data_IF_863361130709
#
_entry.id   IF_863361130709
#
_cell.length_a   1.000
_cell.length_b   1.000
_cell.length_c   1.000
_cell.angle_alpha   90.00
_cell.angle_beta   90.00
_cell.angle_gamma   90.00
#
_symmetry.space_group_name_H-M   'P 1'
#
loop_
_entity.id
_entity.type
_entity.pdbx_description
1 polymer ?
#
# COMPACT_ATOMS: atom_id res chain seq x y z
N UNK A 1 22.31 10.41 13.79
CA UNK A 1 20.69 9.08 13.45
C UNK A 1 19.59 10.09 13.61
N UNK A 2 19.60 11.05 14.60
CA UNK A 2 18.52 12.11 14.92
C UNK A 2 18.04 13.00 13.64
N UNK A 3 19.23 13.36 12.66
CA UNK A 3 19.61 14.37 11.83
C UNK A 3 18.73 13.93 10.62
N UNK A 4 17.95 12.57 10.90
CA UNK A 4 17.61 12.30 9.28
C UNK A 4 15.65 11.44 9.58
N UNK A 5 15.44 12.13 11.01
CA UNK A 5 13.87 11.66 11.19
C UNK A 5 13.28 13.03 11.43
N UNK A 6 12.58 13.43 9.86
CA UNK A 6 12.06 14.98 10.33
C UNK A 6 10.03 14.37 10.75
N UNK A 7 9.92 15.37 11.46
CA UNK A 7 8.49 15.46 11.55
C UNK A 7 7.74 16.76 10.85
N UNK A 8 6.91 16.48 9.44
CA UNK A 8 6.14 17.57 9.04
C UNK A 8 4.82 17.63 10.22
N UNK A 9 4.60 19.15 9.83
CA UNK A 9 2.75 19.50 10.18
C UNK A 9 2.00 18.66 9.50
N UNK A 10 2.38 18.30 8.13
CA UNK A 10 1.17 18.10 7.20
C UNK A 10 1.12 16.62 7.51
N UNK A 11 1.81 16.06 8.00
CA UNK A 11 1.85 14.28 8.60
C UNK A 11 0.13 13.80 9.07
N UNK A 12 -0.36 12.63 8.77
CA UNK A 12 -2.01 12.33 9.23
C UNK A 12 -1.19 12.13 11.27
N UNK A 13 -2.41 12.79 11.85
CA UNK A 13 -1.87 11.53 13.18
C UNK A 13 -1.42 10.20 13.55
N UNK A 14 -2.03 9.48 12.49
CA UNK A 14 -1.25 8.63 12.75
C UNK A 14 0.01 8.28 12.45
N UNK A 15 0.71 8.56 11.38
CA UNK A 15 1.96 9.01 11.00
C UNK A 15 2.56 9.70 12.04
N UNK A 16 2.53 10.51 12.37
CA UNK A 16 2.65 11.54 13.53
C UNK A 16 3.24 10.57 14.55
N UNK A 17 1.96 9.91 15.14
CA UNK A 17 2.28 9.07 16.35
C UNK A 17 3.57 8.01 16.15
N UNK A 18 3.15 7.43 15.13
CA UNK A 18 3.91 5.97 14.44
C UNK A 18 5.71 6.26 14.69
N UNK A 19 5.83 7.63 14.05
CA UNK A 19 6.92 8.49 13.80
C UNK A 19 7.76 8.90 14.86
N UNK A 20 6.63 9.32 16.14
CA UNK A 20 7.48 10.24 17.71
C UNK A 20 7.92 8.73 18.07
N UNK A 21 7.29 7.26 18.33
CA UNK A 21 7.00 6.42 19.14
C UNK A 21 8.72 5.64 18.45
N UNK A 22 8.21 6.04 16.42
CA UNK A 22 10.30 4.91 16.32
C UNK A 22 11.63 5.76 16.62
N UNK A 23 11.19 7.08 17.20
CA UNK A 23 11.80 7.86 16.87
C UNK A 23 12.53 7.90 18.51
N UNK A 24 11.62 7.70 19.69
CA UNK A 24 11.82 7.16 21.05
C UNK A 24 12.65 5.88 20.81
N UNK A 25 12.14 5.11 20.15
CA UNK A 25 12.40 3.44 20.67
C UNK A 25 14.10 3.53 19.78
N UNK A 26 14.50 4.53 18.87
CA UNK A 26 15.79 4.65 18.31
C UNK A 26 16.72 4.98 19.64
N UNK A 27 16.18 6.35 19.92
CA UNK A 27 17.37 6.78 21.03
C UNK A 27 17.78 6.46 22.22
N UNK A 28 17.09 5.39 22.61
CA UNK A 28 17.27 4.40 23.88
C UNK A 28 18.74 3.21 23.63
N UNK A 29 18.43 3.12 22.36
CA UNK A 29 19.82 1.90 21.94
C UNK A 29 20.84 2.61 21.68
N UNK A 30 21.17 3.83 21.61
CA UNK A 30 22.24 4.74 21.82
C UNK A 30 23.20 4.45 20.89
N UNK A 31 24.15 5.68 20.39
CA UNK A 31 25.44 5.00 19.73
C UNK A 31 26.30 4.04 20.27
N UNK A 32 26.40 2.98 19.89
CA UNK A 32 27.25 1.89 20.54
C UNK A 32 28.40 2.44 20.99
N UNK A 33 29.03 2.65 22.12
CA UNK A 33 29.94 3.38 22.80
C UNK A 33 31.15 2.84 21.75
N UNK A 34 31.62 3.86 21.22
CA UNK A 34 33.08 3.28 20.56
C UNK A 34 34.11 2.63 21.27
N UNK A 35 33.95 1.62 21.21
CA UNK A 35 34.60 0.55 21.82
C UNK A 35 36.12 0.64 21.79
N UNK A 36 36.63 0.91 22.23
CA UNK A 36 38.09 1.73 22.35
C UNK A 36 39.10 0.35 22.20
N UNK A 37 40.08 0.72 21.08
CA UNK A 37 41.26 -0.06 20.89
C UNK A 37 41.73 -0.89 21.50
N UNK A 38 41.46 -2.31 21.55
CA UNK A 38 41.72 -3.70 22.43
C UNK A 38 41.56 -5.12 22.70
N UNK A 39 41.62 -6.27 21.96
CA UNK A 39 42.14 -7.24 22.57
C UNK A 39 40.92 -8.02 22.38
N UNK A 40 41.72 -9.12 20.94
CA UNK A 40 40.66 -10.43 21.06
C UNK A 40 39.96 -10.89 21.90
N UNK A 41 38.83 -11.30 21.57
CA UNK A 41 37.91 -12.22 21.80
C UNK A 41 36.91 -12.70 20.79
N UNK A 42 37.01 -14.12 20.42
CA UNK A 42 36.41 -15.13 19.82
C UNK A 42 35.06 -15.04 19.45
N UNK A 43 34.34 -15.25 18.59
CA UNK A 43 33.13 -15.14 17.83
C UNK A 43 32.08 -16.09 18.39
N UNK A 44 31.51 -16.21 19.94
CA UNK A 44 30.91 -17.24 20.39
C UNK A 44 29.60 -16.64 19.63
N UNK A 45 28.55 -17.18 19.48
CA UNK A 45 26.89 -17.20 19.27
C UNK A 45 26.41 -17.57 20.75
N UNK A 46 26.36 -16.28 21.42
CA UNK A 46 24.82 -16.92 22.49
C UNK A 46 23.58 -16.55 22.19
N UNK A 47 23.07 -17.41 21.75
CA UNK A 47 21.52 -17.07 21.61
C UNK A 47 20.85 -17.30 22.93
N UNK A 48 20.45 -15.73 23.26
CA UNK A 48 19.37 -15.51 24.65
C UNK A 48 18.18 -16.24 24.22
N UNK A 49 17.73 -17.09 24.27
CA UNK A 49 16.38 -17.49 24.69
C UNK A 49 15.38 -16.78 25.30
N UNK A 50 15.32 -15.44 25.08
CA UNK A 50 13.66 -15.16 26.58
C UNK A 50 12.31 -16.12 26.20
N UNK A 51 12.27 -16.67 27.20
CA UNK A 51 11.04 -17.18 27.75
C UNK A 51 10.21 -16.38 27.95
N UNK A 52 8.90 -16.52 27.72
CA UNK A 52 7.81 -16.09 27.76
C UNK A 52 7.25 -15.95 29.13
N UNK A 53 6.57 -14.83 30.05
CA UNK A 53 5.93 -14.99 31.21
C UNK A 53 7.20 -14.92 32.78
N UNK A 54 7.51 -14.18 32.70
CA UNK A 54 7.07 -13.49 34.48
C UNK A 54 7.34 -12.17 34.59
N UNK A 55 6.66 -11.35 35.45
CA UNK A 55 7.11 -10.10 35.97
C UNK A 55 8.48 -9.37 35.82
N UNK A 56 8.89 -8.83 34.52
CA UNK A 56 10.71 -8.40 34.97
C UNK A 56 10.22 -7.30 34.91
N UNK A 57 10.69 -6.37 36.59
CA UNK A 57 11.24 -5.30 36.27
C UNK A 57 11.40 -4.04 35.53
N UNK A 58 10.04 -3.57 34.83
CA UNK A 58 10.42 -2.81 33.78
C UNK A 58 10.99 -1.63 34.70
N UNK A 59 12.34 -1.34 34.10
CA UNK A 59 12.95 0.43 34.27
C UNK A 59 11.87 1.54 34.20
N UNK A 60 11.74 2.28 34.68
CA UNK A 60 10.90 3.26 35.07
C UNK A 60 10.49 3.99 33.67
N UNK A 61 11.57 4.16 32.76
CA UNK A 61 11.20 4.45 31.62
C UNK A 61 10.76 3.74 30.46
N UNK A 62 11.02 2.42 30.61
CA UNK A 62 10.53 1.43 29.90
C UNK A 62 9.07 1.54 29.94
N UNK A 63 8.63 1.11 31.11
CA UNK A 63 7.09 1.15 31.99
C UNK A 63 6.44 2.92 31.71
N UNK A 64 7.13 3.57 31.44
CA UNK A 64 6.72 5.17 31.14
C UNK A 64 6.41 5.18 29.73
N UNK A 65 7.15 4.66 28.39
CA UNK A 65 7.02 4.64 27.19
C UNK A 65 6.20 3.52 26.90
N UNK A 66 5.62 2.07 27.46
CA UNK A 66 4.92 1.20 27.16
C UNK A 66 3.85 1.84 27.55
N UNK A 67 3.67 2.70 29.02
CA UNK A 67 2.41 3.32 28.95
C UNK A 67 1.88 4.52 27.97
N UNK A 68 2.94 5.29 27.50
CA UNK A 68 2.54 6.02 26.30
C UNK A 68 2.15 5.58 24.93
N UNK A 69 2.88 4.29 24.37
CA UNK A 69 2.39 3.86 23.11
C UNK A 69 1.34 3.21 23.50
N UNK A 70 0.93 2.87 24.63
CA UNK A 70 -0.27 2.53 24.91
C UNK A 70 -1.38 3.51 24.82
N UNK A 71 -1.32 4.80 25.27
CA UNK A 71 -2.15 5.69 25.47
C UNK A 71 -2.33 6.01 23.82
N UNK A 72 -1.10 6.06 23.11
CA UNK A 72 -1.29 6.42 21.28
C UNK A 72 -2.21 5.75 20.86
N UNK A 73 -2.04 4.05 21.24
CA UNK A 73 -2.92 2.65 20.30
C UNK A 73 -4.63 3.52 20.82
N UNK A 74 -4.46 3.77 22.25
CA UNK A 74 -5.68 4.16 22.61
C UNK A 74 -6.49 5.17 22.17
N UNK A 75 -5.75 6.34 21.61
CA UNK A 75 -6.09 7.46 21.02
C UNK A 75 -6.36 7.11 19.73
N UNK A 76 -5.91 6.34 19.02
CA UNK A 76 -6.05 6.06 17.35
C UNK A 76 -7.34 5.18 17.44
N UNK A 77 -7.59 4.13 18.49
CA UNK A 77 -8.91 3.34 18.10
C UNK A 77 -10.01 4.13 19.05
N UNK A 78 -10.18 4.88 19.92
CA UNK A 78 -10.83 6.16 19.81
C UNK A 78 -11.32 6.93 19.18
N UNK A 79 -10.69 7.51 17.96
CA UNK A 79 -10.83 8.41 16.91
C UNK A 79 -11.70 7.30 15.50
N UNK A 80 -11.29 6.36 15.62
CA UNK A 80 -12.17 5.58 14.98
C UNK A 80 -13.26 4.80 15.74
N UNK A 81 -14.09 5.00 17.07
CA UNK A 81 -15.12 3.96 17.67
C UNK A 81 -15.74 5.28 17.79
N UNK A 82 -17.33 5.04 16.84
CA UNK A 82 -18.38 5.35 16.75
C UNK A 82 -19.28 5.81 17.71
N UNK A 83 -18.74 5.11 19.21
CA UNK A 83 -19.25 5.70 20.69
C UNK A 83 -18.05 6.20 21.70
N UNK A 84 -17.15 6.47 20.86
CA UNK A 84 -16.20 7.62 21.59
C UNK A 84 -16.30 9.40 21.28
N UNK A 85 -15.94 9.73 21.97
CA UNK A 85 -16.00 11.26 22.14
C UNK A 85 -15.38 11.72 21.40
N UNK A 86 -14.12 10.82 20.90
CA UNK A 86 -13.02 11.39 20.28
C UNK A 86 -13.55 10.98 18.78
N UNK A 87 -14.29 10.11 18.58
CA UNK A 87 -14.85 9.77 17.13
C UNK A 87 -14.45 10.86 16.03
N UNK A 88 -13.88 10.27 15.27
CA UNK A 88 -13.50 11.27 13.86
C UNK A 88 -13.51 10.71 12.22
N UNK A 89 -14.45 10.86 11.65
CA UNK A 89 -14.73 10.18 10.41
C UNK A 89 -13.61 11.25 9.57
N UNK A 90 -12.93 10.59 8.59
CA UNK A 90 -12.37 10.98 7.33
C UNK A 90 -13.31 11.83 6.49
N UNK A 91 -13.23 12.91 6.01
CA UNK A 91 -13.91 13.65 5.40
C UNK A 91 -12.76 13.62 3.99
N UNK A 92 -12.39 14.95 3.86
CA UNK A 92 -11.28 15.15 3.27
C UNK A 92 -9.69 14.15 3.27
N UNK A 93 -8.86 14.01 2.25
CA UNK A 93 -8.00 13.09 2.43
C UNK A 93 -6.56 14.13 2.58
N UNK A 94 -6.63 15.34 2.40
CA UNK A 94 -5.47 16.96 2.19
C UNK A 94 -5.65 16.99 3.58
N UNK A 95 -6.94 16.49 4.87
CA UNK A 95 -6.83 17.90 5.93
C UNK A 95 -7.38 16.94 6.86
N UNK A 96 -6.74 16.54 8.49
CA UNK A 96 -7.44 15.52 8.88
C UNK A 96 -8.40 16.39 9.72
N UNK A 97 -8.69 17.43 10.24
CA UNK A 97 -10.17 17.78 10.86
C UNK A 97 -10.39 19.03 10.08
N UNK A 98 -11.42 18.39 9.17
CA UNK A 98 -11.90 20.14 8.27
C UNK A 98 -12.43 20.31 8.56
N UNK A 99 -12.97 20.73 10.04
CA UNK A 99 -14.06 21.78 11.02
C UNK A 99 -13.20 22.85 11.19
N UNK A 100 -11.57 22.35 11.53
CA UNK A 100 -10.97 23.62 11.86
C UNK A 100 -10.88 24.22 10.66
N UNK A 101 -10.66 24.13 9.71
CA UNK A 101 -10.38 24.89 8.68
C UNK A 101 -11.43 25.51 7.49
N UNK A 102 -12.75 25.44 8.30
CA UNK A 102 -14.22 26.14 7.67
C UNK A 102 -15.13 27.03 8.57
N UNK A 103 -15.34 28.29 8.27
CA UNK A 103 -16.19 29.16 9.51
C UNK A 103 -17.18 28.14 10.20
N UNK A 104 -17.41 28.93 11.06
CA UNK A 104 -18.48 27.39 11.80
C UNK A 104 -19.78 27.61 11.54
N UNK A 105 -19.92 28.62 10.97
CA UNK A 105 -21.51 28.71 9.81
C UNK A 105 -21.39 27.47 9.19
N UNK A 106 -20.61 27.30 8.21
CA UNK A 106 -20.09 26.68 6.79
C UNK A 106 -20.29 25.31 7.66
N UNK A 107 -18.97 25.26 9.17
CA UNK A 107 -19.38 23.68 9.91
C UNK A 107 -20.66 23.12 10.08
N UNK A 108 -21.35 23.85 10.42
CA UNK A 108 -22.51 23.93 11.46
C UNK A 108 -23.79 23.64 10.42
N UNK A 109 -24.06 24.43 9.55
CA UNK A 109 -25.04 23.89 8.17
C UNK A 109 -24.75 23.87 6.78
N UNK A 110 -23.53 23.10 6.64
CA UNK A 110 -23.41 22.45 5.13
C UNK A 110 -22.26 21.04 5.86
N UNK A 111 -21.41 20.97 6.58
CA UNK A 111 -20.39 20.17 6.45
C UNK A 111 -20.96 18.90 7.74
N UNK A 112 -21.24 19.57 8.95
CA UNK A 112 -22.15 18.65 9.98
C UNK A 112 -23.64 17.60 9.09
N UNK A 113 -24.31 18.67 8.39
CA UNK A 113 -25.10 17.59 7.97
C UNK A 113 -24.57 16.81 6.48
N UNK A 114 -23.90 16.87 6.04
CA UNK A 114 -23.31 16.21 4.85
C UNK A 114 -22.61 14.96 5.56
N UNK A 115 -22.07 14.66 6.49
CA UNK A 115 -21.07 14.03 7.38
C UNK A 115 -21.87 13.05 7.78
N UNK A 116 -23.43 13.56 8.62
CA UNK A 116 -24.40 12.98 9.14
C UNK A 116 -25.07 12.17 8.22
N UNK A 117 -24.86 12.30 6.92
CA UNK A 117 -25.91 11.87 5.98
C UNK A 117 -24.73 10.69 5.56
N UNK A 118 -23.12 10.89 5.22
CA UNK A 118 -22.46 10.49 4.32
C UNK A 118 -21.77 9.08 5.14
N UNK A 119 -22.13 9.44 6.46
CA UNK A 119 -21.82 8.09 7.44
C UNK A 119 -22.91 6.96 7.89
N UNK A 120 -24.16 7.71 6.90
CA UNK A 120 -25.52 6.30 7.02
C UNK A 120 -25.49 5.32 6.16
N UNK A 121 -24.57 5.99 4.91
CA UNK A 121 -24.61 5.70 3.55
C UNK A 121 -22.78 4.80 3.16
N UNK A 122 -21.67 5.06 4.11
CA UNK A 122 -20.30 4.67 4.21
C UNK A 122 -20.88 3.47 4.90
N UNK A 123 -19.72 2.25 4.77
CA UNK A 123 -19.96 0.74 5.30
C UNK A 123 -19.54 1.08 6.72
N UNK A 124 -18.46 1.49 6.93
CA UNK A 124 -17.61 1.93 7.80
C UNK A 124 -18.22 3.29 7.77
N UNK A 125 -18.52 4.13 9.37
CA UNK A 125 -19.08 5.36 9.78
C UNK A 125 -17.80 5.84 9.64
N UNK A 126 -16.45 6.09 9.30
CA UNK A 126 -14.96 6.41 9.64
C UNK A 126 -14.92 6.98 8.16
N UNK A 127 -15.85 6.21 6.91
CA UNK A 127 -15.07 6.24 5.52
C UNK A 127 -16.07 7.19 4.78
N UNK A 128 -16.48 8.55 5.16
CA UNK A 128 -17.25 9.45 4.81
C UNK A 128 -16.17 10.27 3.84
N UNK A 129 -15.25 9.83 3.94
CA UNK A 129 -14.17 10.25 2.26
C UNK A 129 -14.02 9.44 0.97
N UNK A 130 -14.45 8.42 1.48
CA UNK A 130 -15.25 6.89 -0.01
C UNK A 130 -16.01 7.69 -0.46
N UNK A 131 -17.33 8.25 0.58
CA UNK A 131 -18.24 8.97 -0.15
C UNK A 131 -18.46 10.02 -0.45
N UNK A 132 -17.28 11.10 -0.47
CA UNK A 132 -17.01 12.41 -0.90
C UNK A 132 -15.94 11.66 -2.24
N UNK A 133 -15.38 10.54 -2.44
CA UNK A 133 -14.16 10.77 -3.53
C UNK A 133 -15.58 10.04 -4.66
N UNK A 134 -16.59 9.09 -4.27
CA UNK A 134 -17.65 8.40 -5.39
C UNK A 134 -18.64 9.91 -5.83
N UNK A 135 -18.90 10.33 -5.57
CA UNK A 135 -19.17 12.06 -5.80
C UNK A 135 -18.68 12.74 -6.72
N UNK A 136 -17.86 12.98 -6.14
CA UNK A 136 -16.34 13.61 -7.18
C UNK A 136 -15.99 12.93 -8.58
N UNK A 137 -16.14 11.95 -8.28
CA UNK A 137 -16.09 11.02 -9.80
C UNK A 137 -17.12 11.01 -10.55
N UNK A 138 -18.76 10.84 -9.72
CA UNK A 138 -19.88 10.97 -10.31
C UNK A 138 -19.94 12.16 -10.83
N UNK A 139 -19.72 13.62 -10.17
CA UNK A 139 -19.98 15.06 -10.45
C UNK A 139 -18.57 15.33 -11.89
N UNK A 140 -17.57 14.28 -11.70
CA UNK A 140 -16.67 15.28 -12.25
C UNK A 140 -16.17 14.03 -13.69
N UNK A 141 -15.51 12.92 -13.61
CA UNK A 141 -14.96 11.78 -14.33
C UNK A 141 -16.10 11.29 -15.17
N UNK A 142 -17.94 11.26 -14.85
CA UNK A 142 -18.34 10.61 -15.67
C UNK A 142 -18.98 11.99 -16.55
N UNK A 143 -19.16 12.77 -16.17
CA UNK A 143 -20.29 14.06 -16.98
C UNK A 143 -18.88 14.14 -18.35
N UNK A 144 -17.77 14.27 -17.59
CA UNK A 144 -16.18 15.14 -18.61
C UNK A 144 -16.33 13.82 -19.82
N UNK A 145 -16.19 12.58 -19.26
CA UNK A 145 -16.44 11.67 -20.25
C UNK A 145 -17.66 11.34 -21.09
N UNK A 146 -18.45 11.91 -21.18
CA UNK A 146 -20.13 11.80 -21.72
C UNK A 146 -19.66 12.49 -22.88
N UNK A 147 -19.34 14.11 -22.36
CA UNK A 147 -19.27 15.45 -22.63
C UNK A 147 -17.82 15.43 -23.80
N UNK A 148 -17.09 14.32 -23.95
CA UNK A 148 -15.63 13.66 -24.96
C UNK A 148 -16.52 12.97 -25.82
N UNK A 149 -17.45 12.43 -25.50
CA UNK A 149 -17.72 11.77 -26.56
C UNK A 149 -19.01 12.16 -27.40
N UNK A 150 -20.18 13.33 -27.02
CA UNK A 150 -20.76 14.30 -27.82
C UNK A 150 -19.92 15.05 -28.18
N UNK A 151 -19.12 15.55 -28.17
CA UNK A 151 -18.50 16.94 -28.29
C UNK A 151 -16.66 16.49 -27.70
N UNK A 152 -15.73 16.04 -28.92
CA UNK A 152 -14.39 15.85 -28.90
C UNK A 152 -14.12 17.40 -28.99
N UNK A 153 -13.00 18.05 -28.05
CA UNK A 153 -12.40 18.56 -28.38
C UNK A 153 -10.69 18.15 -27.66
N UNK A 154 -9.48 18.65 -28.26
CA UNK A 154 -8.27 17.91 -27.93
C UNK A 154 -7.83 18.66 -26.64
N UNK A 155 -8.10 19.89 -26.39
CA UNK A 155 -8.22 20.33 -24.46
C UNK A 155 -9.11 19.50 -23.70
N UNK A 156 -10.07 19.26 -23.59
CA UNK A 156 -10.93 18.78 -22.82
C UNK A 156 -10.56 17.18 -22.64
N UNK A 157 -9.96 16.70 -23.72
CA UNK A 157 -9.39 15.02 -23.72
C UNK A 157 -7.89 14.99 -22.61
N UNK A 158 -6.93 16.32 -22.96
CA UNK A 158 -5.76 16.72 -21.87
C UNK A 158 -6.25 16.54 -20.80
N UNK A 159 -7.13 17.90 -20.56
CA UNK A 159 -7.43 17.96 -19.25
C UNK A 159 -8.45 16.47 -18.35
N UNK A 160 -9.07 16.22 -18.86
CA UNK A 160 -9.81 15.26 -18.61
C UNK A 160 -8.83 13.85 -18.18
N UNK A 161 -7.18 13.52 -18.95
CA UNK A 161 -6.73 12.84 -18.53
C UNK A 161 -5.70 13.21 -17.70
N UNK A 162 -5.66 14.50 -17.29
CA UNK A 162 -4.52 15.19 -16.07
C UNK A 162 -5.45 14.97 -15.11
N UNK A 163 -6.97 15.06 -15.05
CA UNK A 163 -7.71 14.34 -14.15
C UNK A 163 -7.57 13.34 -13.47
N UNK A 164 -7.78 12.07 -14.77
CA UNK A 164 -7.57 10.86 -14.39
C UNK A 164 -6.14 10.43 -13.89
N UNK A 165 -5.54 10.89 -14.22
CA UNK A 165 -4.22 10.94 -13.58
C UNK A 165 -3.89 11.15 -11.82
N UNK A 166 -4.63 12.68 -11.75
CA UNK A 166 -4.59 12.67 -10.11
C UNK A 166 -5.40 12.07 -9.44
N UNK A 167 -6.92 11.09 -9.79
CA UNK A 167 -7.71 10.15 -8.78
C UNK A 167 -7.50 8.99 -9.13
N UNK A 168 -6.33 8.45 -9.93
CA UNK A 168 -5.98 7.06 -10.28
C UNK A 168 -5.49 6.39 -9.01
N UNK A 169 -4.99 7.19 -8.56
CA UNK A 169 -3.79 6.03 -7.17
C UNK A 169 -5.03 6.23 -6.38
N UNK A 170 -5.73 7.05 -5.53
CA UNK A 170 -7.18 7.12 -4.91
C UNK A 170 -7.92 6.41 -5.43
N UNK A 171 -8.53 6.36 -6.41
CA UNK A 171 -9.50 5.54 -6.62
C UNK A 171 -9.12 3.88 -6.67
N UNK A 172 -7.97 3.34 -7.14
CA UNK A 172 -7.01 2.10 -6.97
C UNK A 172 -7.33 1.68 -5.50
N UNK A 173 -6.61 2.52 -4.60
CA UNK A 173 -6.67 2.01 -3.28
C UNK A 173 -8.26 1.72 -2.80
N UNK A 174 -9.28 3.39 -3.11
CA UNK A 174 -10.39 2.78 -2.71
C UNK A 174 -10.72 1.50 -3.11
N UNK A 175 -10.66 0.76 -4.29
CA UNK A 175 -11.22 -0.05 -4.95
C UNK A 175 -10.22 -1.21 -4.08
N UNK A 176 -9.25 -1.26 -3.87
CA UNK A 176 -8.89 -2.05 -2.59
C UNK A 176 -9.37 -2.39 -1.52
N UNK A 177 -9.49 -1.35 -0.72
CA UNK A 177 -10.74 -1.41 0.18
C UNK A 177 -12.01 -2.15 -0.16
N UNK A 178 -12.47 -1.97 -1.39
CA UNK A 178 -13.88 -2.54 -1.49
C UNK A 178 -13.79 -3.65 -2.07
N UNK A 179 -12.66 -4.51 -2.24
CA UNK A 179 -12.51 -5.54 -2.54
C UNK A 179 -12.17 -6.53 -1.26
N UNK A 180 -11.47 -5.70 -0.37
CA UNK A 180 -11.00 -6.39 0.87
C UNK A 180 -12.13 -6.54 1.85
N UNK A 181 -12.83 -5.15 2.34
CA UNK A 181 -13.67 -4.96 3.07
C UNK A 181 -15.33 -5.72 2.71
N UNK A 182 -15.56 -6.07 1.21
CA UNK A 182 -16.20 -6.37 0.20
C UNK A 182 -17.42 -5.25 0.30
N UNK A 183 -17.03 -4.18 0.31
CA UNK A 183 -17.86 -2.97 -0.02
C UNK A 183 -17.34 -1.78 0.68
N UNK A 184 -17.98 -0.84 -0.13
CA UNK A 184 -17.66 0.40 0.54
C UNK A 184 -18.92 1.41 0.73
N UNK A 185 -19.77 1.00 0.55
CA UNK A 185 -21.47 0.92 1.08
C UNK A 185 -22.12 0.01 1.85
N UNK A 186 -22.92 0.82 2.68
CA UNK A 186 -24.17 -0.02 3.65
C UNK A 186 -24.55 -1.11 2.57
N UNK A 187 -24.91 -2.20 3.41
CA UNK A 187 -26.03 -3.51 2.99
C UNK A 187 -26.95 -3.07 2.22
N UNK A 188 -27.43 -2.03 2.91
CA UNK A 188 -28.89 -1.67 2.19
C UNK A 188 -28.71 -0.69 1.01
N UNK A 189 -27.72 0.08 0.58
CA UNK A 189 -26.27 -0.26 -0.76
C UNK A 189 -26.37 -0.81 -1.54
N UNK A 190 -26.54 -2.22 -1.69
CA UNK A 190 -25.55 -3.03 -1.72
C UNK A 190 -25.69 -2.96 -3.37
N UNK A 191 -26.67 -2.75 -4.17
CA UNK A 191 -26.48 -2.93 -5.47
C UNK A 191 -26.41 -1.90 -5.90
N UNK A 192 -25.87 -0.67 -5.41
CA UNK A 192 -25.11 0.43 -5.56
C UNK A 192 -23.70 0.50 -5.74
N UNK A 193 -23.27 -0.02 -4.71
CA UNK A 193 -21.90 -0.71 -4.14
C UNK A 193 -21.65 -1.87 -5.50
N UNK A 194 -22.61 -2.74 -5.61
CA UNK A 194 -21.90 -3.69 -6.85
C UNK A 194 -21.60 -2.95 -7.98
N UNK A 195 -22.75 -2.05 -8.39
CA UNK A 195 -22.47 -1.56 -9.80
C UNK A 195 -21.73 -0.12 -9.74
N UNK A 196 -21.25 0.44 -9.20
CA UNK A 196 -20.40 1.66 -9.17
C UNK A 196 -19.31 0.80 -10.06
N UNK A 197 -18.30 0.01 -9.66
CA UNK A 197 -17.21 0.11 -10.00
C UNK A 197 -16.89 -0.56 -11.76
N UNK A 198 -18.43 -1.15 -12.20
CA UNK A 198 -18.51 -1.21 -13.33
C UNK A 198 -18.79 0.30 -14.50
N UNK A 199 -19.06 1.27 -13.87
CA UNK A 199 -19.27 2.78 -14.55
C UNK A 199 -17.46 3.22 -14.55
N UNK A 200 -16.83 2.95 -13.45
CA UNK A 200 -15.72 4.19 -12.75
C UNK A 200 -14.42 3.14 -12.88
N UNK A 201 -14.89 1.75 -12.81
CA UNK A 201 -13.53 0.84 -12.96
C UNK A 201 -12.50 1.14 -14.42
N UNK A 202 -13.45 1.11 -15.74
CA UNK A 202 -13.09 1.24 -16.61
C UNK A 202 -12.39 2.90 -16.77
N UNK A 203 -13.03 4.04 -16.67
CA UNK A 203 -12.88 5.60 -16.44
C UNK A 203 -11.25 5.66 -15.91
N UNK A 204 -11.43 4.65 -15.17
CA UNK A 204 -9.95 4.81 -13.50
C UNK A 204 -8.80 4.26 -14.45
N UNK A 205 -8.68 2.96 -15.45
CA UNK A 205 -8.31 2.21 -16.18
C UNK A 205 -7.94 0.69 -16.09
N UNK A 206 -9.11 0.02 -14.88
CA UNK A 206 -9.08 -1.37 -14.52
C UNK A 206 -9.87 -2.10 -15.88
N UNK A 207 -9.57 -2.94 -15.63
CA UNK A 207 -10.75 -3.63 -16.84
C UNK A 207 -11.29 -4.10 -15.10
N UNK A 208 -12.63 -4.74 -16.09
CA UNK A 208 -14.02 -5.15 -14.98
C UNK A 208 -13.43 -6.36 -14.18
N UNK A 209 -13.48 -6.15 -13.25
CA UNK A 209 -13.22 -7.36 -11.96
C UNK A 209 -11.64 -7.83 -12.00
N UNK A 210 -11.08 -7.80 -12.79
CA UNK A 210 -9.65 -7.91 -13.35
C UNK A 210 -8.38 -7.87 -12.20
N UNK A 211 -8.85 -6.77 -11.57
CA UNK A 211 -8.12 -6.14 -10.52
C UNK A 211 -8.40 -7.02 -8.77
N UNK A 212 -9.85 -7.53 -8.95
CA UNK A 212 -10.08 -8.49 -7.69
C UNK A 212 -9.74 -10.01 -8.22
N UNK A 213 -9.36 -9.95 -9.46
CA UNK A 213 -8.87 -11.98 -9.55
C UNK A 213 -7.38 -11.59 -9.55
N UNK A 214 -6.82 -10.92 -10.27
CA UNK A 214 -5.55 -10.55 -9.85
C UNK A 214 -4.82 -10.76 -8.73
N UNK A 215 -5.46 -9.64 -7.51
CA UNK A 215 -5.15 -8.49 -6.62
C UNK A 215 -5.39 -9.90 -5.51
N UNK A 216 -6.97 -10.14 -5.20
CA UNK A 216 -7.06 -11.14 -4.03
C UNK A 216 -6.84 -12.62 -4.40
N UNK A 217 -7.59 -13.23 -5.80
CA UNK A 217 -7.64 -14.62 -6.25
C UNK A 217 -6.16 -15.10 -6.50
N UNK A 218 -5.21 -14.55 -6.64
CA UNK A 218 -4.02 -14.43 -7.18
C UNK A 218 -2.51 -14.10 -6.30
N UNK A 219 -2.56 -12.54 -6.46
CA UNK A 219 -1.22 -12.23 -5.48
C UNK A 219 -1.28 -12.72 -4.24
N UNK A 220 -2.65 -12.58 -3.61
CA UNK A 220 -2.52 -12.92 -1.67
C UNK A 220 -2.74 -14.26 -1.68
N UNK A 221 -2.72 -14.81 -2.85
CA UNK A 221 -2.51 -16.50 -2.41
C UNK A 221 -1.21 -17.04 -2.87
N UNK A 222 -0.12 -16.53 -3.56
CA UNK A 222 0.93 -16.79 -4.20
C UNK A 222 1.69 -15.57 -3.10
N UNK A 223 1.62 -14.45 -2.63
CA UNK A 223 2.21 -13.71 -1.91
C UNK A 223 3.44 -13.36 -1.96
N UNK A 224 3.88 -12.86 -3.30
CA UNK A 224 5.05 -12.70 -3.91
C UNK A 224 6.22 -14.19 -4.26
N UNK A 225 5.65 -15.05 -4.17
CA UNK A 225 5.90 -16.34 -4.21
C UNK A 225 6.04 -16.80 -5.45
N UNK A 226 6.64 -17.99 -6.07
CA UNK A 226 7.10 -18.78 -7.41
C UNK A 226 6.18 -18.51 -8.34
N UNK A 227 4.74 -19.05 -7.80
CA UNK A 227 3.64 -18.93 -8.68
C UNK A 227 2.81 -17.55 -9.07
N UNK A 228 3.13 -16.52 -8.30
CA UNK A 228 2.88 -15.51 -8.60
C UNK A 228 3.19 -14.22 -9.96
N UNK A 229 2.15 -14.54 -10.75
CA UNK A 229 2.42 -13.74 -12.11
C UNK A 229 2.85 -12.02 -11.88
N UNK A 230 3.04 -11.59 -11.00
CA UNK A 230 3.73 -10.15 -10.39
C UNK A 230 5.05 -10.70 -9.30
N UNK A 231 5.62 -11.93 -9.39
CA UNK A 231 6.80 -12.20 -8.49
C UNK A 231 8.02 -11.22 -9.24
N UNK A 232 8.75 -10.33 -8.30
CA UNK A 232 9.70 -9.89 -7.90
C UNK A 232 11.31 -10.60 -7.82
N UNK A 233 10.89 -12.14 -7.60
CA UNK A 233 11.94 -12.87 -6.57
C UNK A 233 12.82 -13.28 -7.98
N UNK A 234 12.51 -13.40 -9.40
CA UNK A 234 13.13 -13.81 -10.63
C UNK A 234 14.06 -12.77 -10.72
N UNK A 235 13.55 -11.53 -10.68
CA UNK A 235 14.22 -10.66 -11.22
C UNK A 235 15.35 -10.27 -10.21
N UNK A 236 16.70 -9.23 -11.11
CA UNK A 236 17.29 -8.86 -10.24
C UNK A 236 16.76 -6.97 -9.67
N UNK A 237 16.47 -6.76 -8.73
CA UNK A 237 15.57 -5.72 -8.23
C UNK A 237 15.72 -4.44 -8.66
N UNK A 238 17.10 -3.82 -8.81
CA UNK A 238 17.79 -2.90 -9.22
C UNK A 238 18.42 -2.90 -10.86
N UNK A 239 17.78 -3.73 -11.54
CA UNK A 239 18.33 -3.45 -12.78
C UNK A 239 17.51 -3.07 -13.88
N UNK A 240 16.94 -2.10 -14.65
CA UNK A 240 16.59 -1.58 -15.59
C UNK A 240 16.13 -2.70 -16.58
N UNK A 241 17.02 -3.34 -16.73
CA UNK A 241 16.28 -4.67 -17.87
C UNK A 241 15.80 -5.19 -17.51
N UNK A 242 15.65 -5.79 -16.07
CA UNK A 242 15.06 -6.82 -15.63
C UNK A 242 13.69 -6.27 -15.59
N UNK A 243 13.31 -5.36 -14.39
CA UNK A 243 12.14 -4.39 -14.80
C UNK A 243 11.33 -4.15 -15.95
N UNK A 244 11.68 -3.54 -16.77
CA UNK A 244 10.91 -3.90 -18.38
C UNK A 244 11.06 -4.60 -18.56
N UNK A 245 11.47 -6.41 -18.50
CA UNK A 245 10.69 -7.62 -18.44
C UNK A 245 9.57 -7.51 -17.97
N UNK A 246 9.94 -7.70 -16.50
CA UNK A 246 8.76 -7.12 -15.41
C UNK A 246 7.50 -6.94 -15.91
N UNK A 247 7.43 -5.72 -16.21
CA UNK A 247 6.28 -4.89 -16.49
C UNK A 247 6.15 -5.06 -18.33
N UNK A 248 6.82 -5.59 -18.83
CA UNK A 248 6.67 -5.99 -20.30
C UNK A 248 5.56 -6.45 -20.43
N UNK A 249 5.86 -7.99 -19.89
CA UNK A 249 5.06 -9.35 -19.60
C UNK A 249 4.14 -8.91 -19.14
N UNK A 250 3.45 -8.11 -18.09
CA UNK A 250 2.50 -8.15 -17.21
C UNK A 250 1.55 -6.98 -18.16
N UNK A 251 1.99 -6.22 -18.87
CA UNK A 251 1.44 -5.04 -19.22
C UNK A 251 0.77 -5.99 -20.91
N UNK A 252 1.48 -6.75 -21.81
CA UNK A 252 1.09 -7.32 -22.63
C UNK A 252 0.26 -8.35 -22.31
N UNK A 253 0.44 -9.25 -21.53
CA UNK A 253 0.43 -10.91 -21.08
C UNK A 253 -0.43 -10.87 -20.19
N UNK A 254 -1.22 -10.11 -19.22
CA UNK A 254 -1.88 -10.93 -17.90
C UNK A 254 -3.49 -10.97 -18.17
N UNK A 255 -3.76 -10.36 -19.25
CA UNK A 255 -5.34 -10.88 -19.87
C UNK A 255 -4.91 -12.46 -20.03
N UNK A 256 -3.90 -13.00 -20.52
CA UNK A 256 -3.89 -14.03 -20.86
C UNK A 256 -3.24 -15.09 -19.64
N UNK A 257 -2.42 -14.73 -18.99
CA UNK A 257 -1.56 -15.14 -18.19
C UNK A 257 -2.34 -15.49 -16.66
N UNK A 258 -3.11 -14.77 -16.92
CA UNK A 258 -3.81 -15.00 -15.42
C UNK A 258 -5.16 -15.41 -15.36
N UNK A 259 -6.02 -15.88 -16.47
CA UNK A 259 -7.13 -16.85 -16.78
C UNK A 259 -6.42 -18.23 -17.17
N UNK A 260 -5.08 -18.18 -17.45
CA UNK A 260 -3.95 -19.47 -17.90
C UNK A 260 -3.72 -20.37 -16.16
N UNK A 261 -3.33 -19.42 -15.33
CA UNK A 261 -2.88 -19.44 -14.14
C UNK A 261 -3.94 -20.20 -13.27
N UNK A 262 -5.07 -19.82 -13.36
CA UNK A 262 -6.23 -20.16 -13.20
C UNK A 262 -6.70 -21.81 -13.56
N UNK A 263 -6.44 -22.33 -14.86
CA UNK A 263 -6.77 -23.46 -15.05
C UNK A 263 -5.46 -24.37 -14.61
N UNK A 264 -4.17 -23.53 -14.67
CA UNK A 264 -3.61 -24.94 -13.93
C UNK A 264 -3.31 -24.61 -12.80
N UNK A 265 -3.79 -23.91 -11.68
CA UNK A 265 -4.42 -23.99 -10.35
C UNK A 265 -5.70 -24.93 -10.52
N UNK A 266 -6.18 -25.45 -11.20
CA UNK A 266 -7.63 -26.35 -11.60
C UNK A 266 -8.72 -25.81 -10.77
N UNK A 267 -8.93 -24.24 -11.53
CA UNK A 267 -10.30 -23.17 -10.77
C UNK A 267 -10.40 -23.06 -11.96
N UNK A 268 -11.11 -23.82 -13.24
CA UNK A 268 -11.32 -23.58 -14.42
C UNK A 268 -12.40 -22.00 -14.60
N UNK A 269 -13.81 -22.56 -13.70
CA UNK A 269 -14.79 -21.65 -13.44
C UNK A 269 -14.23 -19.86 -13.13
N UNK A 270 -13.16 -19.99 -12.08
CA UNK A 270 -12.44 -18.24 -11.70
C UNK A 270 -11.60 -18.09 -13.38
N UNK A 271 -10.71 -18.76 -14.31
CA UNK A 271 -10.43 -18.51 -15.20
C UNK A 271 -11.44 -18.35 -16.32
N UNK A 272 -12.85 -18.74 -16.44
CA UNK A 272 -13.67 -17.98 -17.59
C UNK A 272 -13.89 -16.80 -16.89
N UNK A 273 -14.36 -16.53 -15.59
CA UNK A 273 -14.79 -15.22 -15.05
C UNK A 273 -13.41 -13.91 -15.30
N UNK A 274 -12.28 -14.50 -14.69
CA UNK A 274 -10.45 -13.49 -15.10
C UNK A 274 -10.90 -13.28 -16.72
N UNK A 275 -10.66 -14.41 -17.90
CA UNK A 275 -11.03 -13.93 -19.16
C UNK A 275 -12.05 -13.32 -19.55
N UNK A 276 -12.93 -13.97 -19.51
CA UNK A 276 -14.79 -12.99 -19.67
C UNK A 276 -14.63 -11.68 -19.54
N UNK A 277 -14.49 -11.58 -18.44
CA UNK A 277 -13.80 -9.44 -17.81
C UNK A 277 -13.33 -8.91 -18.72
N UNK A 278 -12.37 -9.57 -18.96
CA UNK A 278 -11.10 -9.12 -19.81
C UNK A 278 -11.59 -8.73 -21.35
N UNK A 279 -11.89 -10.00 -21.59
CA UNK A 279 -12.61 -10.02 -23.49
C UNK A 279 -13.49 -9.12 -23.26
N UNK A 280 -14.61 -8.84 -22.76
CA UNK A 280 -15.94 -8.23 -21.98
C UNK A 280 -15.74 -6.84 -22.28
N UNK A 281 -14.37 -6.04 -21.50
CA UNK A 281 -13.50 -4.63 -21.57
C UNK A 281 -13.26 -4.71 -22.45
N UNK A 282 -11.99 -5.49 -23.24
CA UNK A 282 -11.89 -4.58 -24.91
C UNK A 282 -13.24 -5.05 -26.10
N UNK A 283 -14.11 -5.67 -25.96
CA UNK A 283 -15.06 -5.49 -27.00
C UNK A 283 -15.95 -4.37 -26.03
N UNK A 284 -16.27 -3.76 -25.34
CA UNK A 284 -16.58 -2.75 -24.58
C UNK A 284 -15.56 -1.28 -25.48
N UNK A 285 -14.57 -1.37 -25.47
CA UNK A 285 -13.74 -0.50 -25.83
C UNK A 285 -13.21 -0.23 -27.05
N UNK A 286 -13.58 -1.66 -28.28
CA UNK A 286 -14.03 -1.54 -29.79
C UNK A 286 -14.83 -1.14 -30.04
N UNK A 287 -16.05 -0.88 -29.28
CA UNK A 287 -17.60 -0.69 -29.54
C UNK A 287 -17.53 1.00 -28.85
N UNK A 288 -16.88 1.26 -28.21
CA UNK A 288 -16.57 2.56 -27.97
C UNK A 288 -15.86 3.69 -28.75
N UNK A 289 -14.48 2.82 -29.10
CA UNK A 289 -13.82 3.23 -30.24
C UNK A 289 -14.34 3.57 -31.74
N UNK A 290 -15.57 2.85 -32.23
CA UNK A 290 -16.04 2.60 -33.21
C UNK A 290 -16.91 3.87 -33.22
N UNK A 291 -17.85 4.36 -32.19
CA UNK A 291 -18.41 5.38 -32.03
C UNK A 291 -17.06 7.11 -32.00
N UNK A 292 -16.31 7.16 -31.17
CA UNK A 292 -15.30 7.94 -31.48
C UNK A 292 -14.10 7.32 -30.62
N UNK A 293 -13.14 6.90 -31.92
CA UNK A 293 -11.96 6.86 -31.18
C UNK A 293 -10.80 7.69 -30.40
N UNK A 294 -11.14 8.92 -30.66
CA UNK A 294 -10.27 9.84 -30.20
C UNK A 294 -11.03 10.21 -28.61
N UNK A 295 -12.05 10.33 -28.27
CA UNK A 295 -12.77 10.12 -26.96
C UNK A 295 -12.32 9.07 -26.62
N UNK A 296 -12.35 7.38 -27.41
CA UNK A 296 -12.06 6.25 -26.35
C UNK A 296 -10.61 6.50 -26.08
N UNK A 297 -9.65 7.00 -26.68
CA UNK A 297 -8.26 7.25 -26.33
C UNK A 297 -7.56 8.34 -25.26
N UNK A 298 -8.56 9.24 -25.19
CA UNK A 298 -8.56 9.27 -23.34
C UNK A 298 -9.21 8.94 -22.62
N UNK A 299 -10.13 8.85 -22.52
CA UNK A 299 -11.29 8.68 -21.91
C UNK A 299 -10.96 6.85 -21.18
N UNK A 300 -10.20 5.94 -21.86
CA UNK A 300 -9.73 4.41 -21.69
C UNK A 300 -8.88 3.85 -21.69
N UNK A 301 -8.13 4.35 -23.06
CA UNK A 301 -6.52 4.00 -23.61
C UNK A 301 -5.47 4.09 -22.34
N UNK A 302 -5.87 5.62 -22.76
CA UNK A 302 -4.77 6.89 -21.54
C UNK A 302 -5.00 6.32 -20.38
N UNK A 303 -5.83 6.24 -19.62
CA UNK A 303 -6.13 5.49 -17.81
C UNK A 303 -5.74 3.34 -18.21
N UNK A 304 -5.82 3.06 -19.13
CA UNK A 304 -5.47 2.20 -19.27
C UNK A 304 -4.43 1.12 -19.21
N UNK A 305 -3.47 2.00 -20.02
CA UNK A 305 -1.61 1.93 -20.24
C UNK A 305 -1.46 2.74 -19.02
N UNK A 306 -1.81 3.78 -18.40
CA UNK A 306 -1.20 4.24 -17.36
C UNK A 306 -1.10 3.33 -16.13
N UNK A 307 -2.58 2.75 -15.57
CA UNK A 307 -2.72 1.50 -14.22
C UNK A 307 -1.85 0.74 -14.75
N UNK A 308 -1.96 0.02 -15.81
CA UNK A 308 -0.93 -0.90 -15.70
C UNK A 308 0.56 -0.90 -15.72
N UNK A 309 1.04 0.02 -16.08
CA UNK A 309 2.16 0.37 -15.70
C UNK A 309 2.41 0.81 -14.27
N UNK A 310 1.78 1.85 -13.80
CA UNK A 310 1.81 2.16 -12.30
C UNK A 310 1.90 1.34 -11.32
N UNK A 311 0.24 0.30 -11.23
CA UNK A 311 0.32 -0.99 -10.69
C UNK A 311 1.79 -1.67 -10.12
N UNK A 312 2.56 -1.98 -11.42
CA UNK A 312 3.72 -2.47 -11.58
C UNK A 312 5.17 -1.60 -11.05
N UNK A 313 4.52 -0.27 -11.59
CA UNK A 313 5.99 -0.01 -10.55
C UNK A 313 5.57 0.02 -9.61
N UNK A 314 4.75 0.17 -8.61
CA UNK A 314 4.12 0.27 -7.36
C UNK A 314 4.56 -1.14 -6.65
N UNK A 315 3.86 -2.19 -7.34
CA UNK A 315 4.58 -3.60 -6.75
C UNK A 315 6.05 -4.01 -6.67
N UNK A 316 6.49 -3.16 -7.89
CA UNK A 316 7.68 -3.50 -8.06
C UNK A 316 8.34 -2.80 -6.61
N UNK A 317 7.93 -1.79 -6.23
CA UNK A 317 8.40 -1.17 -5.11
C UNK A 317 8.48 -1.58 -3.89
N UNK A 318 6.84 -2.02 -3.25
CA UNK A 318 6.60 -2.79 -2.29
C UNK A 318 7.07 -4.41 -2.07
N UNK A 319 7.63 -5.10 -3.18
CA UNK A 319 7.98 -6.21 -2.98
C UNK A 319 10.10 -6.45 -3.80
N UNK A 320 10.09 -5.17 -3.48
CA UNK A 320 12.03 -4.62 -4.31
C UNK A 320 12.81 -5.57 -3.20
N UNK A 321 12.64 -5.70 -1.63
CA UNK A 321 13.44 -6.14 -0.83
C UNK A 321 12.99 -6.94 -0.45
N UNK A 322 13.53 -8.59 -0.84
CA UNK A 322 12.92 -10.05 -0.24
C UNK A 322 14.29 -10.28 0.40
N UNK A 323 13.92 -10.99 1.49
CA UNK A 323 15.29 -11.39 1.95
C UNK A 323 14.75 -13.18 1.53
N UNK A 324 16.61 -13.53 1.36
CA UNK A 324 17.08 -14.96 0.83
C UNK A 324 16.87 -16.00 2.17
N UNK A 325 16.80 -15.37 3.26
CA UNK A 325 16.49 -16.76 4.25
C UNK A 325 15.49 -17.18 4.12
N UNK A 326 14.45 -16.06 4.61
CA UNK A 326 13.03 -16.15 4.89
C UNK A 326 12.11 -15.55 3.94
N UNK A 327 12.42 -15.72 2.55
CA UNK A 327 11.36 -15.24 1.15
C UNK A 327 9.67 -15.38 1.39
N UNK A 328 9.67 -16.41 2.28
CA UNK A 328 8.24 -16.73 2.41
C UNK A 328 7.42 -15.92 3.64
N UNK A 329 7.74 -15.00 4.27
CA UNK A 329 7.45 -14.75 5.17
C UNK A 329 7.32 -12.92 5.05
N UNK A 330 5.79 -12.43 5.64
CA UNK A 330 5.78 -11.09 4.88
C UNK A 330 6.21 -10.10 5.65
N UNK A 331 6.88 -10.35 6.68
CA UNK A 331 7.69 -9.32 7.00
C UNK A 331 8.72 -9.07 6.63
N UNK A 332 9.37 -9.80 5.87
CA UNK A 332 10.31 -9.87 4.76
C UNK A 332 10.39 -10.18 3.13
N UNK A 333 8.93 -10.11 2.55
CA UNK A 333 8.88 -10.15 1.36
C UNK A 333 7.90 -9.03 1.56
N UNK A 334 7.89 -8.05 2.24
CA UNK A 334 7.42 -6.49 1.99
C UNK A 334 7.88 -5.59 2.85
N UNK A 335 7.96 -4.41 2.47
CA UNK A 335 8.16 -2.98 3.22
C UNK A 335 7.25 -2.54 3.76
N UNK A 336 7.33 -1.38 4.60
CA UNK A 336 6.18 -0.57 5.57
C UNK A 336 7.01 0.94 5.19
N UNK A 337 6.01 2.18 4.44
CA UNK A 337 6.60 3.33 4.45
C UNK A 337 5.58 4.35 5.35
N UNK A 338 6.44 5.05 6.11
CA UNK A 338 6.05 5.97 6.92
C UNK A 338 6.11 7.41 6.49
N UNK A 339 5.34 8.49 6.79
CA UNK A 339 5.59 10.16 6.31
C UNK A 339 5.32 10.04 4.66
N UNK A 340 4.78 9.40 4.01
CA UNK A 340 4.20 9.11 2.50
C UNK A 340 2.41 9.44 1.82
N UNK A 341 3.17 10.28 0.53
CA UNK A 341 1.68 10.19 -0.16
C UNK A 341 0.51 9.57 -0.36
N UNK A 342 1.45 8.26 -0.27
CA UNK A 342 0.77 6.97 -0.27
C UNK A 342 -0.02 6.47 1.08
N UNK A 343 0.47 6.88 2.08
CA UNK A 343 -0.73 6.65 3.61
C UNK A 343 -1.78 7.92 3.33
N UNK A 344 -1.17 9.61 3.23
CA UNK A 344 -2.52 10.21 3.22
C UNK A 344 -3.48 10.21 2.04
N UNK A 345 -3.15 9.41 0.80
CA UNK A 345 -4.16 9.83 -0.30
C UNK A 345 -4.45 8.74 -0.69
N UNK A 346 -3.97 7.50 -0.26
CA UNK A 346 -4.30 5.87 -1.05
C UNK A 346 -4.41 5.12 -0.01
N UNK A 347 -5.11 5.84 1.66
CA UNK A 347 -5.50 5.25 2.68
C UNK A 347 -4.74 4.34 3.46
N UNK A 348 -3.66 4.66 4.00
CA UNK A 348 -2.77 4.06 4.37
C UNK A 348 -1.76 2.54 3.99
N UNK A 349 -1.40 3.14 2.57
CA UNK A 349 -1.22 1.65 1.51
C UNK A 349 0.48 1.29 2.18
N UNK A 350 1.17 2.56 2.40
CA UNK A 350 2.69 2.71 3.01
C UNK A 350 2.58 1.59 3.77
N UNK A 351 1.58 1.05 4.70
CA UNK A 351 1.86 -0.43 5.43
C UNK A 351 1.05 -1.54 4.90
N UNK A 352 2.13 -1.63 3.46
CA UNK A 352 1.91 -2.67 2.96
C UNK A 352 2.25 -4.45 3.84
N UNK A 353 3.41 -4.42 4.53
CA UNK A 353 3.27 -5.27 5.51
C UNK A 353 2.17 -5.81 6.29
N UNK A 354 1.77 -4.86 7.06
CA UNK A 354 0.45 -5.03 7.84
C UNK A 354 -0.52 -5.27 7.03
N UNK A 355 -1.01 -5.15 5.87
CA UNK A 355 -1.51 -5.47 4.65
C UNK A 355 -1.61 -6.51 3.93
N UNK A 356 -0.19 -7.77 3.45
CA UNK A 356 -0.26 -9.04 3.70
C UNK A 356 -0.28 -9.78 4.73
N UNK A 357 0.00 -9.36 6.04
CA UNK A 357 -0.27 -10.03 7.27
C UNK A 357 -1.96 -10.51 7.65
N UNK A 358 -2.72 -9.12 7.44
CA UNK A 358 -4.25 -9.55 7.31
C UNK A 358 -4.93 -8.31 6.03
N UNK A 359 -5.12 -9.21 5.01
CA UNK A 359 -5.38 -8.55 3.48
C UNK A 359 -7.12 -7.70 4.04
N UNK A 360 -7.86 -8.08 4.99
CA UNK A 360 -9.02 -8.05 5.51
C UNK A 360 -9.16 -6.64 6.45
N UNK A 361 -7.68 -5.86 7.59
CA UNK A 361 -8.12 -5.02 7.74
C UNK A 361 -8.17 -3.56 7.36
N UNK A 362 -8.95 -3.11 7.74
CA UNK A 362 -9.41 -1.74 7.82
C UNK A 362 -8.05 -0.86 7.70
N UNK A 363 -8.18 0.35 6.74
CA UNK A 363 -6.83 1.03 6.37
C UNK A 363 -6.69 1.80 7.76
N UNK A 364 -7.74 2.45 8.25
CA UNK A 364 -7.35 3.44 9.63
C UNK A 364 -6.61 1.83 10.68
N UNK A 365 -6.81 1.08 10.76
CA UNK A 365 -6.26 0.25 11.89
C UNK A 365 -4.15 -0.63 11.42
N UNK A 366 -3.89 -0.07 10.57
CA UNK A 366 -2.88 -0.73 10.07
C UNK A 366 -1.84 0.78 10.68
N UNK A 367 -1.65 1.24 11.20
CA UNK A 367 -0.82 2.42 11.43
C UNK A 367 -1.02 1.44 13.98
N UNK A 368 -2.42 1.26 13.90
CA UNK A 368 -2.36 0.50 15.24
C UNK A 368 -1.54 -0.88 15.36
N UNK A 369 -1.91 -1.62 14.19
CA UNK A 369 -1.54 -2.79 14.13
C UNK A 369 0.25 -2.77 13.96
N UNK A 370 0.68 -1.58 13.41
CA UNK A 370 2.26 -1.22 13.42
C UNK A 370 2.32 -1.15 14.60
N UNK A 371 1.52 -0.26 15.67
CA UNK A 371 2.33 0.37 16.91
C UNK A 371 2.43 -1.12 17.81
N UNK A 372 1.05 -1.81 17.62
CA UNK A 372 1.19 -3.46 18.54
C UNK A 372 2.08 -4.29 18.04
N UNK A 373 2.46 -4.49 17.02
CA UNK A 373 4.00 -5.23 16.67
C UNK A 373 4.96 -4.91 16.25
N UNK A 374 5.41 -3.59 16.61
CA UNK A 374 6.56 -3.20 16.49
C UNK A 374 7.88 -3.93 16.93
N UNK A 375 7.86 -4.77 18.14
CA UNK A 375 8.75 -5.52 18.81
C UNK A 375 8.80 -6.68 17.15
N UNK A 376 7.69 -7.52 17.00
CA UNK A 376 7.93 -8.40 16.20
C UNK A 376 8.88 -7.66 14.58
N UNK A 377 7.70 -6.79 14.07
CA UNK A 377 8.88 -6.01 13.23
C UNK A 377 10.35 -5.82 13.72
N UNK A 378 10.84 -5.95 14.47
CA UNK A 378 12.15 -5.35 14.89
C UNK A 378 12.93 -6.99 14.91
N UNK A 379 12.16 -7.81 15.64
CA UNK A 379 12.63 -9.16 15.62
C UNK A 379 12.48 -10.01 14.17
N UNK A 380 11.83 -9.87 13.30
CA UNK A 380 11.67 -10.60 12.11
C UNK A 380 12.58 -9.82 11.03
N UNK A 381 13.08 -9.19 11.39
CA UNK A 381 14.08 -7.95 10.76
C UNK A 381 13.30 -7.28 9.87
N UNK A 382 11.97 -6.50 9.53
CA UNK A 382 10.95 -5.92 8.96
C UNK A 382 11.86 -4.55 8.37
N UNK A 383 11.65 -4.16 7.22
CA UNK A 383 11.81 -3.24 6.87
C UNK A 383 11.18 -1.89 6.22
N UNK A 384 11.58 -1.12 7.30
CA UNK A 384 10.66 0.36 7.63
C UNK A 384 11.14 1.41 6.74
N UNK A 385 10.67 2.45 5.85
CA UNK A 385 11.28 3.40 5.36
C UNK A 385 10.15 5.14 5.88
N UNK A 386 10.91 5.60 5.75
CA UNK A 386 10.39 7.15 6.27
C UNK A 386 10.68 7.98 4.99
N UNK A 387 9.81 9.68 4.74
CA UNK A 387 9.73 9.89 3.65
C UNK A 387 10.30 9.46 2.06
N UNK A 388 9.75 8.43 1.45
CA UNK A 388 9.91 8.10 0.44
C UNK A 388 9.04 6.77 0.09
N UNK A 389 7.81 7.21 -0.99
CA UNK A 389 7.17 6.47 -1.25
C UNK A 389 7.34 4.99 -2.35
N UNK A 390 6.16 4.61 -2.78
CA UNK A 390 6.94 3.05 -3.21
C UNK A 390 7.27 3.56 -4.57
N UNK A 391 6.64 4.75 -5.51
CA UNK A 391 7.39 4.78 -6.90
C UNK A 391 8.75 5.01 -6.82
N UNK A 392 9.33 6.15 -6.18
CA UNK A 392 10.26 6.18 -5.15
C UNK A 392 11.52 5.24 -4.90
N UNK A 393 11.08 4.39 -4.17
CA UNK A 393 11.58 3.22 -4.06
C UNK A 393 12.42 2.73 -5.49
N UNK A 394 11.26 2.22 -6.33
CA UNK A 394 11.27 2.27 -7.67
C UNK A 394 12.14 2.74 -8.26
N UNK A 395 11.95 4.27 -8.74
CA UNK A 395 12.98 4.90 -9.28
C UNK A 395 14.84 5.05 -8.39
N UNK A 396 14.60 4.98 -7.24
CA UNK A 396 15.84 4.72 -6.51
C UNK A 396 16.36 3.60 -6.69
N UNK A 397 15.85 2.51 -6.94
CA UNK A 397 16.66 1.27 -7.15
C UNK A 397 16.86 1.26 -8.62
N UNK A 398 16.36 1.77 -9.54
CA UNK A 398 16.72 1.88 -10.98
C UNK A 398 17.78 2.57 -11.32
N UNK A 399 17.87 3.73 -10.48
CA UNK A 399 19.18 4.65 -10.20
C UNK A 399 19.99 3.91 -9.71
N UNK A 400 20.03 2.86 -8.95
CA UNK A 400 21.29 2.41 -7.94
C UNK A 400 21.20 3.35 -6.84
N UNK A 401 20.10 4.13 -6.56
CA UNK A 401 20.66 5.01 -5.27
C UNK A 401 20.43 4.57 -4.13
N UNK A 402 21.22 3.40 -3.58
CA UNK A 402 21.34 2.75 -2.15
C UNK A 402 21.24 3.98 -1.56
N UNK A 403 22.26 5.11 -1.27
CA UNK A 403 22.55 6.18 -0.27
C UNK A 403 21.87 6.55 0.22
N UNK A 404 20.29 7.07 -1.03
CA UNK A 404 19.34 7.83 -0.87
C UNK A 404 18.47 6.98 -0.01
N UNK A 405 18.07 5.32 -0.40
CA UNK A 405 17.28 4.03 0.01
C UNK A 405 17.48 3.61 1.51
N UNK A 406 19.05 4.02 2.17
CA UNK A 406 19.58 3.52 3.15
C UNK A 406 19.28 5.04 4.37
N UNK A 407 19.52 6.53 3.59
CA UNK A 407 19.40 7.47 4.40
C UNK A 407 17.76 7.44 5.15
N UNK A 408 17.12 6.89 4.47
CA UNK A 408 15.65 6.64 4.38
C UNK A 408 14.88 5.48 5.30
N UNK A 409 15.69 4.77 4.88
CA UNK A 409 15.53 3.41 6.02
C UNK A 409 15.47 3.47 7.70
N UNK A 410 14.28 3.74 8.34
CA UNK A 410 14.31 3.74 9.68
C UNK A 410 15.02 2.15 10.15
N UNK A 411 15.90 2.39 10.89
CA UNK A 411 16.56 1.00 11.09
C UNK A 411 15.41 0.35 12.83
N UNK A 412 15.21 -0.69 12.72
CA UNK A 412 14.65 -1.84 13.83
C UNK A 412 15.30 -2.76 14.31
N UNK A 413 15.47 -3.01 15.90
CA UNK A 413 16.19 -3.96 16.42
C UNK A 413 17.65 -4.10 15.98
N UNK A 414 18.00 -5.01 15.74
CA UNK A 414 19.59 -5.34 15.13
C UNK A 414 20.32 -4.22 14.05
N UNK A 415 18.85 -3.91 13.31
CA UNK A 415 19.12 -3.15 12.29
C UNK A 415 19.90 -1.74 12.70
N UNK A 416 19.74 -1.14 14.58
CA UNK A 416 19.92 0.25 14.58
C UNK A 416 21.13 -0.11 15.12
N UNK A 417 22.32 -0.91 15.27
CA UNK A 417 23.77 -0.47 14.82
C UNK A 417 24.52 -0.64 13.53
N UNK A 418 23.35 -0.67 12.43
CA UNK A 418 24.26 -0.73 11.16
C UNK A 418 24.38 0.58 10.58
N UNK A 419 25.24 0.93 10.26
CA UNK A 419 25.79 2.21 9.61
C UNK A 419 24.85 2.41 8.37
N UNK A 420 25.47 3.54 7.82
CA UNK A 420 24.43 4.02 6.70
C UNK A 420 25.56 2.54 5.44
N UNK A 421 26.12 2.41 5.64
CA UNK A 421 27.36 1.70 4.97
C UNK A 421 26.87 0.25 4.68
N UNK A 422 26.84 -0.17 5.96
CA UNK A 422 25.56 -1.50 6.40
C UNK A 422 24.39 -1.69 5.79
N UNK A 423 23.74 -0.79 5.82
CA UNK A 423 22.21 -0.70 5.40
C UNK A 423 22.61 -0.41 3.86
N UNK A 424 23.02 -0.01 3.29
CA UNK A 424 23.42 -0.06 1.85
C UNK A 424 23.77 -1.66 1.42
N UNK A 425 24.60 -2.46 2.26
CA UNK A 425 24.74 -3.77 2.22
C UNK A 425 23.77 -4.68 1.84
N UNK A 426 22.55 -4.12 3.07
CA UNK A 426 21.47 -4.93 3.47
C UNK A 426 20.61 -4.83 2.24
N UNK A 427 20.40 -3.95 2.00
CA UNK A 427 19.06 -3.52 0.74
C UNK A 427 20.08 -4.12 -0.43
N UNK A 428 21.46 -4.08 -1.06
CA UNK A 428 21.52 -4.88 -1.73
C UNK A 428 21.77 -5.96 -1.92
N UNK A 429 21.93 -6.90 -0.87
CA UNK A 429 21.42 -8.14 -1.06
C UNK A 429 20.23 -8.70 -0.99
N UNK A 430 19.31 -7.94 -0.09
CA UNK A 430 17.79 -7.94 -0.60
C UNK A 430 17.19 -7.82 -1.93
N UNK A 431 18.25 -6.98 -2.52
CA UNK A 431 17.30 -6.69 -4.10
C UNK A 431 18.21 -7.50 -5.25
N UNK A 432 18.75 -8.69 -4.57
CA UNK A 432 19.60 -9.87 -5.55
C UNK A 432 18.69 -11.01 -5.87
N UNK A 433 18.23 -11.24 -7.57
CA UNK A 433 17.96 -12.45 -7.54
C UNK A 433 17.78 -13.97 -7.14
N UNK A 434 16.68 -14.74 -6.99
CA UNK A 434 16.65 -15.61 -6.74
C UNK A 434 17.29 -17.06 -7.70
N UNK A 435 18.37 -17.51 -7.43
CA UNK A 435 17.93 -18.88 -8.39
C UNK A 435 16.75 -19.88 -8.58
N UNK A 436 16.79 -20.76 -9.85
CA UNK A 436 15.75 -21.81 -9.45
C UNK A 436 16.09 -22.72 -8.53
N UNK A 437 17.63 -23.04 -7.75
CA UNK A 437 17.50 -23.62 -6.99
C UNK A 437 16.97 -23.17 -5.99
N UNK A 438 17.26 -21.93 -5.32
CA UNK A 438 17.16 -21.47 -3.95
C UNK A 438 15.39 -21.01 -4.01
N UNK A 439 14.55 -21.19 -4.77
CA UNK A 439 13.30 -21.11 -5.08
C UNK A 439 12.48 -22.24 -4.94
N UNK A 440 13.64 -23.37 -5.73
CA UNK A 440 12.89 -24.86 -5.32
C UNK A 440 13.41 -25.09 -3.81
N UNK A 441 14.22 -24.91 -3.03
CA UNK A 441 14.19 -24.86 -2.07
C UNK A 441 14.10 -24.48 -0.85
N UNK A 442 13.87 -23.63 -1.10
CA UNK A 442 13.06 -22.40 -0.04
C UNK A 442 11.76 -22.42 0.00
N UNK A 443 11.06 -22.46 -1.03
CA UNK A 443 9.34 -22.66 -1.59
C UNK A 443 9.12 -23.99 -1.66
N UNK A 444 9.73 -25.10 -1.18
CA UNK A 444 9.22 -26.65 -1.41
C UNK A 444 8.13 -27.31 -0.64
N UNK A 445 7.86 -26.03 0.30
CA UNK A 445 6.93 -26.64 1.20
C UNK A 445 5.17 -26.24 0.86
N UNK A 446 5.25 -25.81 0.04
CA UNK A 446 4.10 -25.00 -0.77
C UNK A 446 3.50 -25.97 -2.25
N UNK A 447 4.58 -26.61 -2.21
CA UNK A 447 4.33 -27.50 -3.76
C UNK A 447 4.13 -28.92 -3.67
N UNK A 448 3.34 -29.11 -2.17
CA UNK A 448 2.63 -30.56 -2.08
C UNK A 448 1.70 -30.07 -1.37
#
# INVERSE_FOLDING_TARGET
MESQIFLDDALTVADKLVLKSLVEDIKEVGPLQDADDGTDRDSGIEVQSYTDGSDADLNGDEARRWNKTAQDIAMLKAMGDVQSDQFQPTVLLSVDDCSRHVPSAVSKYMLQPYIGLARKVARHQTDVVMITHLLLYLCTTVPSAFLLYRRFSLLHGLVHGTMQVYYMGTYTLMMHQHIHQRGILTKRLAVMDRLFPYLLDPLMGHTWNSYYYHHVKHHHVENNGPEDLSTTIRYQRDSIRDFARYVGRFFFLVWLDLPLYFVQTKRPGVAMQAGGWEILTYVFYLTMAAHSAKATFFVYMVPLFLMRLCLMVGNWGQHAFVDSEEPDSDFRSSITLIDVASNRFCFNDGYHTSHHLNPLRHWRHHPISFLEQKQTYAKEGALVFHDIDFLMVTFSLLRKDYERLARCMVPMGDQVGLSVQGRIALLKRLTTRFSEEEIRDKFRQKMT
#
